data_IF_676339586917
#
_entry.id   IF_676339586917
#
_cell.length_a   1.000
_cell.length_b   1.000
_cell.length_c   1.000
_cell.angle_alpha   90.00
_cell.angle_beta   90.00
_cell.angle_gamma   90.00
#
_symmetry.space_group_name_H-M   'P 1'
#
loop_
_entity.id
_entity.type
_entity.pdbx_description
1 polymer ?
#
# COMPACT_ATOMS: atom_id res chain seq x y z
N UNK A 1 -0.95 -24.23 24.57
CA UNK A 1 -0.55 -22.89 23.64
C UNK A 1 1.10 -22.31 23.75
N UNK A 2 2.34 -22.69 23.17
CA UNK A 2 3.29 -22.28 23.75
C UNK A 2 3.04 -20.70 23.94
N UNK A 3 3.84 -19.80 24.73
CA UNK A 3 3.68 -18.71 24.94
C UNK A 3 4.93 -18.12 24.09
N UNK A 4 4.13 -16.88 22.61
CA UNK A 4 4.92 -16.30 22.14
C UNK A 4 6.01 -15.62 23.02
N UNK A 5 7.35 -15.59 22.77
CA UNK A 5 8.43 -14.69 23.51
C UNK A 5 7.81 -13.31 22.90
N UNK A 6 8.12 -12.15 23.20
CA UNK A 6 7.58 -10.65 23.22
C UNK A 6 8.96 -10.22 21.82
N UNK A 7 10.09 -10.73 21.83
CA UNK A 7 10.72 -11.36 20.94
C UNK A 7 10.13 -11.36 19.56
N UNK A 8 10.13 -12.96 19.83
CA UNK A 8 9.12 -13.32 18.66
C UNK A 8 8.31 -12.64 18.16
N UNK A 9 7.26 -12.02 19.15
CA UNK A 9 6.36 -10.87 18.24
C UNK A 9 7.01 -9.82 17.31
N UNK A 10 7.73 -9.25 18.40
CA UNK A 10 8.49 -8.05 17.85
C UNK A 10 8.75 -8.52 15.93
N UNK A 11 9.93 -9.38 16.02
CA UNK A 11 10.24 -9.81 14.77
C UNK A 11 9.32 -10.45 13.81
N UNK A 12 8.02 -11.35 14.11
CA UNK A 12 6.91 -11.01 13.29
C UNK A 12 6.41 -10.04 12.63
N UNK A 13 6.14 -8.93 13.95
CA UNK A 13 5.79 -7.25 13.36
C UNK A 13 6.68 -6.58 12.08
N UNK A 14 7.93 -7.09 12.59
CA UNK A 14 9.12 -6.02 11.81
C UNK A 14 9.01 -7.03 10.22
N UNK A 15 8.54 -8.08 10.30
CA UNK A 15 8.51 -8.93 8.92
C UNK A 15 7.48 -8.85 8.33
N UNK A 16 6.45 -8.46 8.62
CA UNK A 16 5.05 -8.17 8.66
C UNK A 16 4.77 -7.00 7.84
N UNK A 17 5.49 -5.84 8.41
CA UNK A 17 5.63 -4.41 8.14
C UNK A 17 6.61 -3.99 7.28
N UNK A 18 7.69 -5.03 6.98
CA UNK A 18 8.31 -5.12 5.72
C UNK A 18 7.61 -5.66 4.26
N UNK A 19 6.68 -6.96 4.88
CA UNK A 19 6.25 -7.15 3.32
C UNK A 19 4.93 -5.91 2.85
N UNK A 20 4.23 -5.02 3.83
CA UNK A 20 3.52 -4.59 3.52
C UNK A 20 4.62 -3.67 2.81
N UNK A 21 5.24 -2.39 3.46
CA UNK A 21 5.94 -1.73 2.64
C UNK A 21 6.32 -2.40 1.25
N UNK A 22 6.86 -3.56 0.84
CA UNK A 22 7.08 -3.70 0.17
C UNK A 22 5.92 -3.93 -1.19
N UNK A 23 4.34 -4.49 -0.69
CA UNK A 23 3.85 -4.07 -1.29
C UNK A 23 3.09 -2.87 -1.77
N UNK A 24 2.85 -1.79 -1.19
CA UNK A 24 2.74 -0.49 -0.89
C UNK A 24 3.95 -0.33 -1.97
N UNK A 25 4.88 -0.45 -2.12
CA UNK A 25 5.62 0.05 -3.07
C UNK A 25 5.38 -0.53 -4.67
N UNK A 26 5.20 -1.71 -4.71
CA UNK A 26 4.62 -2.18 -5.89
C UNK A 26 3.36 -2.04 -6.62
N UNK A 27 2.67 -1.95 -5.62
CA UNK A 27 1.49 -0.97 -5.65
C UNK A 27 1.16 0.78 -6.29
N UNK A 28 2.04 1.41 -5.69
CA UNK A 28 2.38 2.54 -6.29
C UNK A 28 3.05 2.59 -7.77
N UNK A 29 4.09 1.33 -8.10
CA UNK A 29 4.57 1.26 -9.04
C UNK A 29 3.59 0.73 -10.37
N UNK A 30 2.71 0.09 -9.83
CA UNK A 30 1.63 -0.05 -10.99
C UNK A 30 0.64 0.73 -11.19
N UNK A 31 0.04 1.54 -10.18
CA UNK A 31 -0.82 2.67 -10.61
C UNK A 31 0.23 3.96 -11.36
N UNK A 32 1.23 4.10 -11.59
CA UNK A 32 2.06 5.22 -11.68
C UNK A 32 1.91 4.03 -13.12
N UNK A 33 2.52 3.38 -13.61
CA UNK A 33 2.35 2.48 -15.16
C UNK A 33 1.13 2.57 -15.64
N UNK A 34 -0.71 2.56 -14.76
CA UNK A 34 -1.79 2.71 -15.40
C UNK A 34 -1.91 3.72 -16.13
N UNK A 35 -1.67 4.81 -14.91
CA UNK A 35 -1.78 6.45 -15.16
C UNK A 35 -1.27 6.83 -16.54
N UNK A 36 0.23 6.49 -16.51
CA UNK A 36 0.90 6.58 -18.23
C UNK A 36 0.67 6.03 -19.25
N UNK A 37 -0.27 4.69 -19.31
CA UNK A 37 -0.91 4.14 -20.30
C UNK A 37 -2.32 4.55 -20.41
N UNK A 38 -2.98 5.24 -19.37
CA UNK A 38 -4.02 5.75 -19.85
C UNK A 38 -3.72 7.29 -20.12
N UNK A 39 -2.55 7.61 -19.74
CA UNK A 39 -2.55 8.90 -20.76
C UNK A 39 -1.90 9.12 -22.07
N UNK A 40 -1.28 8.02 -21.90
CA UNK A 40 -0.96 7.89 -23.47
C UNK A 40 -2.08 7.78 -24.30
N UNK A 41 -3.17 6.59 -23.71
CA UNK A 41 -4.30 6.54 -24.64
C UNK A 41 -5.71 7.80 -25.23
N UNK A 42 -5.25 8.41 -23.64
CA UNK A 42 -5.82 9.69 -24.20
C UNK A 42 -5.47 10.81 -24.91
N UNK A 43 -4.54 10.86 -25.38
CA UNK A 43 -3.46 11.34 -26.53
C UNK A 43 -3.79 11.01 -27.34
N UNK A 44 -4.00 9.95 -27.91
CA UNK A 44 -4.09 9.21 -29.22
C UNK A 44 -5.77 9.47 -29.58
N UNK A 45 -6.54 9.85 -28.80
CA UNK A 45 -8.03 9.78 -29.95
C UNK A 45 -8.35 8.39 -29.15
N UNK A 46 -8.64 8.08 -28.10
CA UNK A 46 -10.11 6.72 -27.82
C UNK A 46 -9.48 5.87 -28.04
N UNK A 47 -8.55 4.79 -27.98
CA UNK A 47 -7.83 3.53 -28.57
C UNK A 47 -9.17 2.80 -27.91
N UNK A 48 -9.01 1.87 -28.42
CA UNK A 48 -10.28 0.52 -28.47
C UNK A 48 -10.48 -0.16 -27.06
N UNK A 49 -9.10 0.03 -26.10
CA UNK A 49 -8.87 -0.26 -25.03
C UNK A 49 -8.84 0.60 -23.65
N UNK A 50 -9.14 1.56 -24.13
CA UNK A 50 -8.94 2.80 -23.40
C UNK A 50 -10.61 2.57 -22.08
N UNK A 51 -11.31 1.98 -22.31
CA UNK A 51 -12.55 1.52 -21.31
C UNK A 51 -12.12 0.53 -20.18
N UNK A 52 -10.86 -0.66 -20.59
CA UNK A 52 -10.02 -1.30 -19.92
C UNK A 52 -9.70 -0.65 -18.91
N UNK A 53 -8.67 0.45 -19.75
CA UNK A 53 -7.23 0.65 -18.61
C UNK A 53 -7.82 1.30 -17.74
N UNK A 54 -9.15 2.62 -18.22
CA UNK A 54 -9.74 3.01 -17.24
C UNK A 54 -10.47 2.56 -16.15
N UNK A 55 -11.23 1.07 -16.03
CA UNK A 55 -11.83 0.40 -15.16
C UNK A 55 -10.31 -0.29 -14.68
N UNK A 56 -9.04 -0.23 -15.13
CA UNK A 56 -8.04 -1.04 -14.18
C UNK A 56 -7.70 0.05 -13.58
N UNK A 57 -7.33 1.55 -13.92
CA UNK A 57 -7.03 2.57 -13.09
C UNK A 57 -7.67 3.01 -12.08
N UNK A 58 -8.77 2.91 -12.47
CA UNK A 58 -10.01 3.00 -10.57
C UNK A 58 -9.75 1.87 -9.65
N UNK A 59 -9.96 0.54 -10.28
CA UNK A 59 -9.58 -0.54 -9.15
C UNK A 59 -8.48 0.14 -8.13
N UNK A 60 -6.95 -0.14 -9.07
CA UNK A 60 -5.73 0.43 -8.86
C UNK A 60 -5.65 1.59 -7.79
N UNK A 61 -6.44 3.07 -8.42
CA UNK A 61 -6.64 3.81 -7.84
C UNK A 61 -7.25 3.55 -6.33
N UNK A 62 -8.30 2.67 -6.30
CA UNK A 62 -8.86 2.21 -4.92
C UNK A 62 -8.16 1.62 -4.36
N UNK A 63 -7.50 1.11 -4.48
CA UNK A 63 -6.59 -0.62 -3.82
C UNK A 63 -5.43 0.34 -3.17
N UNK A 64 -4.97 1.50 -4.18
CA UNK A 64 -3.73 2.38 -3.73
C UNK A 64 -4.04 3.33 -2.32
N UNK A 65 -5.21 3.75 -2.67
CA UNK A 65 -5.43 5.01 -1.43
C UNK A 65 -6.26 4.33 0.00
N UNK A 66 -7.07 2.71 -0.73
CA UNK A 66 -6.99 2.32 0.69
C UNK A 66 -5.63 1.92 1.47
N UNK A 67 -5.05 1.19 0.48
CA UNK A 67 -3.77 1.16 0.92
C UNK A 67 -2.79 1.94 1.57
N UNK A 68 -2.68 3.25 1.16
CA UNK A 68 -2.12 4.66 1.64
C UNK A 68 -2.45 5.14 2.82
N UNK A 69 -3.73 4.85 3.11
CA UNK A 69 -4.84 5.48 4.60
C UNK A 69 -4.64 4.33 5.60
N UNK A 70 -4.09 2.93 5.33
CA UNK A 70 -3.87 2.30 6.24
C UNK A 70 -2.25 2.29 6.89
N UNK A 71 -1.76 3.05 5.33
CA UNK A 71 -0.05 3.21 6.19
C UNK A 71 0.07 4.33 6.82
N UNK A 72 -0.59 5.68 6.80
CA UNK A 72 -0.51 7.00 7.55
C UNK A 72 -0.28 6.86 8.51
N UNK A 73 0.52 7.84 9.16
CA UNK A 73 0.88 7.60 10.72
C UNK A 73 -0.17 8.00 11.46
N UNK A 74 -1.59 8.53 11.26
CA UNK A 74 -2.31 8.81 11.65
C UNK A 74 -3.64 7.80 11.90
N UNK A 75 -3.13 6.46 10.97
CA UNK A 75 -4.05 5.15 10.93
C UNK A 75 -3.22 3.79 10.89
N UNK A 76 -1.66 4.37 11.34
CA UNK A 76 -0.43 3.35 11.45
C UNK A 76 -1.27 2.50 12.77
N UNK A 77 -1.50 1.68 12.85
CA UNK A 77 -1.53 0.88 14.12
C UNK A 77 -0.04 0.65 14.92
N UNK A 78 0.81 0.41 14.22
CA UNK A 78 2.18 0.64 14.49
C UNK A 78 2.98 2.02 15.33
N UNK A 79 1.59 3.16 14.36
CA UNK A 79 2.43 4.44 15.28
C UNK A 79 2.20 4.25 16.39
N UNK A 80 1.22 3.64 16.96
CA UNK A 80 0.85 3.58 18.50
C UNK A 80 1.97 2.77 19.42
N UNK A 81 3.02 2.17 18.90
CA UNK A 81 4.37 1.51 19.56
C UNK A 81 5.17 2.68 19.63
N UNK A 82 5.15 3.86 18.89
CA UNK A 82 5.86 5.21 18.92
C UNK A 82 5.99 5.41 20.26
N UNK A 83 4.96 6.03 21.06
CA UNK A 83 4.39 6.82 21.29
C UNK A 83 3.95 5.90 23.23
N UNK A 84 4.54 4.80 23.16
CA UNK A 84 4.89 4.08 24.12
C UNK A 84 6.44 4.71 24.87
N UNK A 85 6.31 5.79 25.49
CA UNK A 85 7.81 5.92 26.09
C UNK A 85 7.31 4.73 27.45
N UNK A 86 8.45 3.70 27.71
CA UNK A 86 8.69 3.06 28.62
C UNK A 86 8.72 4.29 29.87
N UNK A 87 7.76 4.85 30.16
CA UNK A 87 8.01 5.01 31.77
C UNK A 87 8.72 3.90 32.37
N UNK A 88 10.20 4.17 32.52
CA UNK A 88 11.09 3.75 33.94
C UNK A 88 11.14 5.23 35.30
#
# INVERSE_FOLDING_TARGET
MKKLDAKMLEELGESAYRELVAVYCKLRDLKTSITRMHDDYVAQAVPPELNRVQAIRLIVDEAFDDLDRYLRPQCDPDSAYRTVERDE
#
